data_IF_407450995810
#
_entry.id   IF_407450995810
#
_cell.length_a   1.000
_cell.length_b   1.000
_cell.length_c   1.000
_cell.angle_alpha   90.00
_cell.angle_beta   90.00
_cell.angle_gamma   90.00
#
_symmetry.space_group_name_H-M   'P 1'
#
loop_
_entity.id
_entity.type
_entity.pdbx_description
1 polymer ?
#
# COMPACT_ATOMS: atom_id res chain seq x y z
N UNK A 1 -7.95 10.81 -16.36
CA UNK A 1 -6.98 9.20 -16.45
C UNK A 1 -5.54 9.27 -16.38
N UNK A 2 -4.82 10.43 -16.81
CA UNK A 2 -3.31 10.46 -16.98
C UNK A 2 -2.62 10.64 -15.30
N UNK A 3 -3.22 11.13 -14.37
CA UNK A 3 -2.80 10.93 -12.96
C UNK A 3 -2.91 9.34 -12.58
N UNK A 4 -4.04 8.71 -12.76
CA UNK A 4 -4.09 6.84 -12.83
C UNK A 4 -3.02 5.90 -12.90
N UNK A 5 -3.24 6.64 -14.63
CA UNK A 5 -1.92 5.86 -15.15
C UNK A 5 -0.39 5.94 -14.63
N UNK A 6 -0.06 7.18 -14.48
CA UNK A 6 1.30 7.65 -14.34
C UNK A 6 1.44 6.90 -12.69
N UNK A 7 0.58 6.95 -11.92
CA UNK A 7 0.47 6.27 -10.65
C UNK A 7 0.62 4.89 -10.01
N UNK A 8 0.05 4.34 -10.99
CA UNK A 8 -0.03 2.99 -11.81
C UNK A 8 1.51 2.38 -12.22
N UNK A 9 1.47 3.28 -13.17
CA UNK A 9 2.96 2.82 -13.66
C UNK A 9 3.98 2.68 -13.02
N UNK A 10 4.31 3.83 -11.80
CA UNK A 10 5.21 4.60 -11.07
C UNK A 10 5.10 3.05 -10.19
N UNK A 11 4.44 2.60 -9.51
CA UNK A 11 3.97 1.61 -8.56
C UNK A 11 3.96 -0.04 -9.20
N UNK A 12 3.55 -0.39 -10.05
CA UNK A 12 4.10 -1.91 -10.55
C UNK A 12 4.55 -2.01 -12.09
N UNK A 13 5.66 -0.82 -12.67
CA UNK A 13 6.38 -1.07 -14.01
C UNK A 13 5.56 -1.32 -15.18
N UNK A 14 4.18 -1.48 -14.90
CA UNK A 14 3.24 -1.55 -15.76
C UNK A 14 2.09 0.03 -16.45
N UNK A 15 2.12 0.15 -17.20
CA UNK A 15 1.82 1.27 -17.81
C UNK A 15 -0.16 0.81 -18.06
N UNK A 16 -1.14 0.82 -17.23
CA UNK A 16 -2.42 0.64 -17.77
C UNK A 16 -3.12 1.35 -19.22
N UNK A 17 -3.40 0.93 -20.01
CA UNK A 17 -4.63 1.72 -21.11
C UNK A 17 -5.69 2.31 -20.63
N UNK A 18 -6.08 1.18 -19.51
CA UNK A 18 -8.01 2.12 -18.99
C UNK A 18 -7.73 2.04 -17.85
N UNK A 19 -7.18 2.31 -16.99
CA UNK A 19 -6.85 2.86 -15.24
C UNK A 19 -8.28 3.10 -14.28
N UNK A 20 -9.27 3.72 -15.43
CA UNK A 20 -10.22 3.88 -15.07
C UNK A 20 -11.47 3.55 -15.20
N UNK A 21 -11.35 1.94 -16.01
CA UNK A 21 -12.45 0.65 -16.18
C UNK A 21 -13.09 0.30 -15.26
N UNK A 22 -14.31 0.71 -15.01
CA UNK A 22 -15.83 0.38 -14.31
C UNK A 22 -15.92 -1.31 -14.74
N UNK A 23 -15.18 -2.13 -15.43
CA UNK A 23 -15.11 -3.40 -15.99
C UNK A 23 -14.52 -3.97 -15.03
N UNK A 24 -14.08 -5.12 -14.36
CA UNK A 24 -13.59 -5.91 -13.84
C UNK A 24 -13.88 -7.11 -13.42
N UNK A 25 -12.63 -8.26 -13.60
CA UNK A 25 -13.67 -9.32 -12.42
C UNK A 25 -11.96 -9.02 -11.47
N UNK A 26 -12.23 -9.55 -10.51
CA UNK A 26 -11.50 -9.70 -9.14
C UNK A 26 -11.78 -11.10 -8.23
N UNK A 27 -10.60 -11.74 -7.72
CA UNK A 27 -11.17 -12.45 -6.61
C UNK A 27 -11.28 -12.09 -5.16
N UNK A 28 -12.03 -13.13 -4.91
CA UNK A 28 -12.15 -12.68 -2.92
C UNK A 28 -10.84 -11.82 -2.44
N UNK A 29 -10.13 -12.39 -2.43
CA UNK A 29 -8.98 -12.44 -1.60
C UNK A 29 -8.29 -10.65 -2.11
N UNK A 30 -8.19 -10.49 -3.49
CA UNK A 30 -7.54 -9.48 -3.70
C UNK A 30 -9.04 -8.12 -3.85
N UNK A 31 -9.80 -8.71 -3.50
CA UNK A 31 -11.47 -7.84 -2.98
C UNK A 31 -10.74 -7.10 -1.51
N UNK A 32 -10.73 -8.30 -0.61
CA UNK A 32 -10.19 -7.92 0.50
C UNK A 32 -9.44 -6.96 1.10
N UNK A 33 -7.74 -7.67 0.49
CA UNK A 33 -6.63 -6.77 0.12
C UNK A 33 -7.47 -5.16 -0.25
N UNK A 34 -8.02 -5.19 -1.21
CA UNK A 34 -8.41 -3.80 -1.72
C UNK A 34 -9.12 -3.05 -0.69
N UNK A 35 -10.19 -2.88 0.44
CA UNK A 35 -10.74 -2.70 1.07
C UNK A 35 -9.90 -1.78 2.56
N UNK A 36 -10.52 -0.73 2.48
CA UNK A 36 -11.29 0.01 2.04
C UNK A 36 -11.18 0.69 0.90
N UNK A 37 -12.49 0.55 0.05
CA UNK A 37 -13.05 1.04 -1.07
C UNK A 37 -12.58 2.49 -1.10
N UNK A 38 -12.24 3.36 -2.23
CA UNK A 38 -12.06 4.59 -2.66
C UNK A 38 -13.59 4.67 -2.92
N UNK A 39 -14.03 6.05 -2.76
CA UNK A 39 -15.36 6.36 -3.41
C UNK A 39 -15.33 6.93 -4.81
N UNK A 40 -16.29 7.38 -5.50
CA UNK A 40 -16.79 7.93 -7.11
C UNK A 40 -15.67 7.11 -7.69
N UNK A 41 -15.00 7.76 -8.60
CA UNK A 41 -13.99 7.63 -9.93
C UNK A 41 -12.66 7.80 -9.40
N UNK A 42 -12.16 7.83 -7.98
CA UNK A 42 -11.21 7.01 -7.38
C UNK A 42 -11.39 5.63 -7.22
N UNK A 43 -12.23 4.94 -6.61
CA UNK A 43 -12.24 3.19 -6.74
C UNK A 43 -11.45 2.68 -7.81
N UNK A 44 -11.34 2.94 -9.23
CA UNK A 44 -10.96 1.50 -9.82
C UNK A 44 -9.47 2.08 -10.00
N UNK A 45 -8.43 3.45 -9.86
CA UNK A 45 -7.34 3.22 -9.77
C UNK A 45 -6.60 3.27 -8.58
N UNK A 46 -7.67 3.21 -7.21
CA UNK A 46 -7.12 3.26 -6.03
C UNK A 46 -6.79 1.53 -5.84
N UNK A 47 -7.93 0.50 -6.51
CA UNK A 47 -8.07 -1.18 -6.24
C UNK A 47 -7.35 -1.35 -6.46
N UNK A 48 -6.84 -1.17 -8.27
CA UNK A 48 -5.56 -1.64 -8.82
C UNK A 48 -4.53 -1.40 -8.14
N UNK A 49 -4.48 -0.32 -7.54
CA UNK A 49 -2.70 0.24 -6.56
C UNK A 49 -2.68 -0.65 -5.25
N UNK A 50 -4.17 -0.89 -4.49
CA UNK A 50 -3.92 -1.69 -3.12
C UNK A 50 -3.90 -3.31 -3.71
N UNK A 51 -3.99 -4.00 -4.79
CA UNK A 51 -4.08 -5.75 -5.42
C UNK A 51 -2.23 -5.42 -5.81
N UNK A 52 -1.50 -4.55 -6.17
CA UNK A 52 -0.71 -4.42 -6.88
C UNK A 52 0.22 -4.65 -5.43
N UNK A 53 0.10 -3.52 -4.52
CA UNK A 53 0.54 -3.49 -3.50
C UNK A 53 0.68 -4.72 -2.59
N UNK A 54 -0.30 -5.61 -2.19
CA UNK A 54 -0.94 -6.46 -1.81
C UNK A 54 0.06 -8.01 -2.87
N UNK A 55 0.56 -7.30 -3.75
CA UNK A 55 1.42 -8.72 -4.68
C UNK A 55 0.61 -9.27 -5.50
N UNK A 56 -0.73 -8.72 -5.73
CA UNK A 56 -1.46 -9.34 -6.71
C UNK A 56 -0.92 -9.53 -8.06
N UNK A 57 -0.92 -10.04 -9.15
CA UNK A 57 -1.15 -9.79 -10.56
C UNK A 57 -2.45 -9.01 -10.96
N UNK A 58 -2.43 -8.18 -11.88
CA UNK A 58 -3.24 -7.32 -12.89
C UNK A 58 -3.24 -7.28 -14.21
N UNK A 59 -4.15 -7.99 -14.99
CA UNK A 59 -4.08 -7.85 -16.60
C UNK A 59 -5.14 -7.40 -17.06
N UNK A 60 -4.97 -6.59 -18.53
CA UNK A 60 -5.92 -5.90 -18.91
C UNK A 60 -6.52 -7.06 -19.70
N UNK A 61 -7.38 -7.69 -20.36
CA UNK A 61 -7.84 -8.42 -21.15
C UNK A 61 -8.43 -7.71 -22.29
N UNK A 62 -8.00 -7.58 -23.41
CA UNK A 62 -8.51 -6.82 -24.72
C UNK A 62 -9.95 -7.37 -24.72
N UNK A 63 -11.33 -6.63 -24.68
CA UNK A 63 -12.52 -7.26 -25.17
C UNK A 63 -13.54 -6.09 -26.15
N UNK A 64 -14.67 -6.70 -26.74
CA UNK A 64 -15.63 -5.97 -27.87
C UNK A 64 -16.35 -4.94 -26.61
N UNK A 65 -16.10 -4.54 -25.96
CA UNK A 65 -17.11 -4.14 -25.31
C UNK A 65 -17.27 -2.23 -25.38
N UNK A 66 -18.61 -1.62 -25.84
CA UNK A 66 -18.38 -0.34 -25.70
C UNK A 66 -18.98 0.34 -24.77
N UNK A 67 -19.00 1.36 -24.24
CA UNK A 67 -19.29 2.46 -23.56
C UNK A 67 -20.48 3.20 -24.20
N UNK A 68 -21.40 3.12 -23.28
CA UNK A 68 -23.12 3.69 -23.83
C UNK A 68 -22.38 5.28 -23.71
N UNK A 69 -23.09 6.45 -24.70
CA UNK A 69 -22.86 7.55 -24.91
C UNK A 69 -23.38 8.27 -23.66
N UNK A 70 -22.71 8.80 -22.99
CA UNK A 70 -23.14 9.80 -22.05
C UNK A 70 -23.84 11.77 -22.67
N UNK A 71 -24.69 11.84 -22.39
CA UNK A 71 -25.13 13.26 -22.38
C UNK A 71 -24.27 14.51 -22.58
N UNK A 72 -23.69 15.46 -23.23
CA UNK A 72 -22.70 16.34 -23.47
C UNK A 72 -23.27 17.54 -22.22
N UNK A 73 -24.26 17.61 -21.85
CA UNK A 73 -24.37 18.98 -20.98
C UNK A 73 -23.65 19.07 -19.69
N UNK A 74 -23.07 17.94 -19.12
CA UNK A 74 -21.91 17.91 -17.91
C UNK A 74 -20.36 17.51 -18.07
N UNK A 75 -20.25 17.42 -19.07
CA UNK A 75 -18.74 16.77 -19.42
C UNK A 75 -17.86 17.67 -18.91
N UNK A 76 -17.77 18.64 -18.86
CA UNK A 76 -16.74 19.41 -17.72
C UNK A 76 -16.57 19.20 -16.28
N UNK A 77 -17.95 19.45 -16.12
CA UNK A 77 -18.27 18.55 -14.76
C UNK A 77 -18.16 17.57 -14.20
N UNK A 78 -18.25 16.71 -15.31
CA UNK A 78 -18.17 15.17 -14.49
C UNK A 78 -16.68 15.27 -14.45
N UNK A 79 -16.12 15.54 -15.89
CA UNK A 79 -14.49 15.22 -15.77
C UNK A 79 -13.68 15.96 -14.63
N UNK A 80 -14.06 17.39 -13.81
CA UNK A 80 -13.93 17.37 -12.80
C UNK A 80 -13.93 16.86 -11.55
N UNK A 81 -14.92 16.28 -11.32
CA UNK A 81 -15.71 15.14 -10.26
C UNK A 81 -14.85 14.13 -10.14
N UNK A 82 -14.17 13.76 -11.32
CA UNK A 82 -13.60 12.45 -11.82
C UNK A 82 -12.20 12.68 -11.29
N UNK A 83 -11.59 13.87 -11.81
CA UNK A 83 -10.07 14.28 -11.43
C UNK A 83 -9.90 14.14 -9.44
N UNK A 84 -10.95 14.88 -9.29
CA UNK A 84 -10.69 15.11 -7.91
C UNK A 84 -11.11 14.19 -7.23
N UNK A 85 -12.12 13.11 -7.67
CA UNK A 85 -11.91 11.72 -6.55
C UNK A 85 -10.73 10.93 -6.99
N UNK A 86 -10.31 10.84 -8.16
CA UNK A 86 -8.70 10.30 -8.13
C UNK A 86 -7.73 10.96 -7.71
N UNK A 87 -7.73 11.80 -7.53
CA UNK A 87 -6.34 12.90 -6.72
C UNK A 87 -6.58 12.80 -5.00
N UNK A 88 -7.90 12.75 -4.71
CA UNK A 88 -7.90 11.80 -3.14
C UNK A 88 -7.83 10.79 -3.08
N UNK A 89 -8.18 9.79 -4.10
CA UNK A 89 -8.08 8.12 -3.65
C UNK A 89 -6.31 8.03 -3.94
N UNK A 90 -5.35 8.64 -4.50
CA UNK A 90 -4.21 8.58 -4.53
C UNK A 90 -3.30 8.92 -3.07
N UNK A 91 -3.58 10.50 -3.26
CA UNK A 91 -2.90 11.32 -1.80
C UNK A 91 -3.39 10.81 -0.60
N UNK A 92 -4.64 9.72 -0.32
CA UNK A 92 -4.60 9.11 1.10
C UNK A 92 -3.80 7.60 1.17
N UNK A 93 -3.64 7.03 -0.09
CA UNK A 93 -2.93 5.94 0.11
C UNK A 93 -1.13 6.10 -0.04
N UNK A 94 -0.74 7.68 -0.59
CA UNK A 94 0.61 7.88 -0.53
C UNK A 94 0.75 7.97 1.30
N UNK A 95 -0.52 8.97 1.70
CA UNK A 95 -0.01 9.27 2.95
C UNK A 95 -0.20 7.82 4.29
N UNK A 96 -1.27 7.28 3.98
CA UNK A 96 -1.28 5.61 4.51
C UNK A 96 -0.16 5.57 4.45
N UNK A 97 0.45 4.64 3.14
CA UNK A 97 1.87 4.11 3.26
C UNK A 97 3.00 4.88 4.02
N UNK A 98 3.18 6.35 3.60
CA UNK A 98 3.99 7.36 4.75
C UNK A 98 4.50 6.93 6.14
N UNK A 99 3.03 7.32 6.73
CA UNK A 99 2.50 6.78 8.12
C UNK A 99 3.19 5.51 8.45
N UNK A 100 2.47 4.31 7.67
CA UNK A 100 2.92 2.59 7.89
C UNK A 100 4.69 2.96 7.78
N UNK A 101 5.31 3.28 6.98
CA UNK A 101 6.70 3.48 6.76
C UNK A 101 6.68 3.98 8.05
N UNK A 102 6.88 5.61 8.92
CA UNK A 102 7.21 5.99 9.66
C UNK A 102 6.76 4.73 11.24
N UNK A 103 5.42 4.68 11.36
CA UNK A 103 5.58 3.59 12.31
C UNK A 103 5.83 2.52 12.74
N UNK A 104 6.71 1.77 11.75
CA UNK A 104 7.70 0.32 11.75
C UNK A 104 9.03 0.84 11.93
N UNK A 105 9.30 2.67 11.54
CA UNK A 105 10.62 2.92 11.73
C UNK A 105 10.81 3.27 13.42
N UNK A 106 9.78 3.54 14.06
CA UNK A 106 9.38 3.85 15.49
C UNK A 106 9.66 2.87 16.39
N UNK A 107 8.69 1.75 16.03
CA UNK A 107 8.44 0.49 16.52
C UNK A 107 9.90 -0.36 16.51
N UNK A 108 10.64 -0.57 15.27
CA UNK A 108 12.13 -0.88 15.09
C UNK A 108 12.96 -0.26 16.19
N UNK A 109 12.50 0.81 16.59
CA UNK A 109 14.14 1.65 16.97
C UNK A 109 13.85 1.14 18.54
N UNK A 110 12.45 1.27 19.12
CA UNK A 110 11.92 1.18 20.41
C UNK A 110 12.27 -0.19 20.62
N UNK A 111 11.74 -1.40 19.85
CA UNK A 111 12.23 -2.99 20.24
C UNK A 111 14.13 -2.90 19.79
N UNK A 112 14.68 -2.29 19.22
CA UNK A 112 16.23 -2.19 19.52
C UNK A 112 16.57 -2.07 21.18
N UNK A 113 16.15 -0.57 21.36
CA UNK A 113 16.31 -0.11 22.67
C UNK A 113 16.38 -0.94 23.69
N UNK A 114 14.71 -1.51 23.78
CA UNK A 114 14.18 -2.60 24.70
C UNK A 114 15.27 -3.52 24.75
N UNK A 115 15.74 -4.40 23.74
CA UNK A 115 16.86 -5.14 23.55
C UNK A 115 18.25 -4.83 24.05
N UNK A 116 18.69 -3.43 23.80
CA UNK A 116 19.86 -3.13 24.32
C UNK A 116 19.83 -2.89 26.01
N UNK A 117 18.50 -1.97 26.63
CA UNK A 117 18.19 -2.26 27.97
C UNK A 117 18.68 -3.53 28.54
N UNK A 118 17.85 -4.59 27.87
CA UNK A 118 18.08 -5.91 28.34
C UNK A 118 19.21 -6.87 28.37
N UNK A 119 20.15 -6.72 27.42
CA UNK A 119 21.46 -6.80 27.34
C UNK A 119 22.18 -6.08 28.39
N UNK A 120 22.20 -4.94 28.93
CA UNK A 120 22.80 -4.13 30.24
C UNK A 120 22.17 -4.91 31.34
N UNK A 121 20.95 -4.86 31.63
CA UNK A 121 20.03 -5.35 32.66
C UNK A 121 20.49 -6.98 32.64
N UNK A 122 21.21 -7.87 32.18
CA UNK A 122 21.48 -8.97 32.57
C UNK A 122 22.66 -8.93 33.26
N UNK A 123 22.66 -9.46 34.77
CA UNK A 123 23.98 -9.47 35.21
C UNK A 123 24.94 -10.31 34.49
N UNK A 124 25.74 -9.59 34.67
CA UNK A 124 27.15 -10.53 34.28
C UNK A 124 27.29 -12.09 35.18
N UNK A 125 27.22 -13.17 34.67
CA UNK A 125 27.48 -14.11 35.35
C UNK A 125 28.64 -13.83 35.50
N UNK A 126 28.99 -13.87 37.14
CA UNK A 126 30.31 -13.90 37.64
C UNK A 126 30.51 -15.06 37.21
N UNK A 127 31.99 -15.24 36.47
CA UNK A 127 32.51 -16.46 36.63
C UNK A 127 32.90 -16.66 37.95
N UNK A 128 32.60 -17.12 39.04
CA UNK A 128 32.93 -17.79 39.97
C UNK A 128 32.60 -19.41 39.79
N UNK A 129 33.96 -19.61 39.68
CA UNK A 129 34.33 -20.84 39.92
C UNK A 129 35.69 -21.29 39.11
N UNK A 130 36.83 -20.86 39.43
CA UNK A 130 38.13 -21.44 39.15
C UNK A 130 38.79 -20.91 39.84
N UNK A 131 38.77 -20.65 41.81
CA UNK A 131 40.08 -20.70 42.32
C UNK A 131 39.92 -21.00 44.18
N UNK A 132 40.16 -22.09 43.50
CA UNK A 132 40.28 -23.28 44.97
C UNK A 132 42.03 -23.48 44.72
N UNK A 133 43.43 -22.93 44.95
CA UNK A 133 44.33 -22.73 45.62
C UNK A 133 44.15 -23.78 47.17
N UNK A 134 45.35 -24.91 46.23
CA UNK A 134 46.38 -25.39 47.39
C UNK A 134 45.93 -25.19 48.94
N UNK A 135 46.15 -26.29 49.95
CA UNK A 135 47.06 -26.67 50.76
C UNK A 135 46.50 -27.89 51.46
N UNK A 136 47.31 -28.83 51.51
CA UNK A 136 47.71 -30.00 52.69
C UNK A 136 47.87 -31.30 51.70
#
# INVERSE_FOLDING_TARGET
>A
ANAARRAIANASQWTPVQPLSRIRCVTRAALDAAMPLARGAGLDPAMTLDVLYAGFRVTEVECELRHKPQAAGTRALRNANQYRDVMIALSSRRIRGGLETTQSVVEDTLHAATHAATRVARPRRDRAHEAVEDDA
#
